data_IF_546521153414
#
_entry.id   IF_546521153414
#
_cell.length_a   1.000
_cell.length_b   1.000
_cell.length_c   1.000
_cell.angle_alpha   90.00
_cell.angle_beta   90.00
_cell.angle_gamma   90.00
#
_symmetry.space_group_name_H-M   'P 1'
#
loop_
_entity.id
_entity.type
_entity.pdbx_description
1 polymer ?
#
# COMPACT_ATOMS: atom_id res chain seq x y z
N UNK A 1 -10.83 17.03 13.48
CA UNK A 1 -11.07 17.91 12.30
C UNK A 1 -11.33 16.66 11.08
N UNK A 2 -11.93 15.80 10.94
CA UNK A 2 -12.04 15.29 9.25
C UNK A 2 -11.15 16.28 8.44
N UNK A 3 -9.90 15.64 7.70
CA UNK A 3 -8.97 16.08 7.31
C UNK A 3 -9.67 15.98 5.62
N UNK A 4 -10.54 16.75 5.03
CA UNK A 4 -11.15 16.72 3.77
C UNK A 4 -9.88 17.61 3.10
N UNK A 5 -8.75 16.73 2.28
CA UNK A 5 -7.69 17.70 1.31
C UNK A 5 -8.17 18.09 0.40
N UNK A 6 -7.99 19.26 -0.09
CA UNK A 6 -8.59 20.20 -1.27
C UNK A 6 -8.14 19.02 -2.12
N UNK A 7 -9.24 19.18 -3.81
CA UNK A 7 -9.26 18.30 -4.95
C UNK A 7 -7.77 18.68 -5.27
N UNK A 8 -6.78 17.98 -5.51
CA UNK A 8 -5.42 18.20 -6.20
C UNK A 8 -5.54 18.52 -7.57
N UNK A 9 -5.22 19.48 -8.44
CA UNK A 9 -5.06 20.14 -9.33
C UNK A 9 -3.88 19.00 -10.64
N UNK A 10 -2.99 18.47 -10.28
CA UNK A 10 -1.94 17.39 -10.26
C UNK A 10 -2.18 15.98 -10.13
N UNK A 11 -2.56 15.15 -11.39
CA UNK A 11 -2.59 13.77 -10.78
C UNK A 11 -1.13 13.47 -10.84
N UNK A 12 -1.32 12.55 -10.19
CA UNK A 12 0.69 12.01 -9.94
C UNK A 12 0.56 10.98 -10.14
N UNK A 13 1.65 9.82 -10.81
CA UNK A 13 1.66 8.95 -11.16
C UNK A 13 2.35 7.78 -10.15
N UNK A 14 1.77 6.67 -10.05
CA UNK A 14 1.17 5.68 -8.98
C UNK A 14 2.13 4.60 -9.41
N UNK A 15 3.19 4.01 -8.54
CA UNK A 15 3.51 2.04 -8.11
C UNK A 15 2.54 1.73 -7.74
N UNK A 16 1.81 1.09 -8.01
CA UNK A 16 0.90 -0.35 -7.04
C UNK A 16 1.39 -1.39 -6.51
N UNK A 17 1.76 -1.86 -5.61
CA UNK A 17 2.58 -2.82 -5.08
C UNK A 17 1.70 -3.51 -4.43
N UNK A 18 1.86 -4.77 -4.95
CA UNK A 18 1.07 -6.48 -4.37
C UNK A 18 2.29 -7.09 -3.87
N UNK A 19 2.69 -7.13 -2.92
CA UNK A 19 3.61 -8.63 -2.27
C UNK A 19 2.55 -9.43 -2.43
N UNK A 20 2.82 -10.43 -3.26
CA UNK A 20 1.80 -11.93 -2.80
C UNK A 20 2.99 -13.14 -2.83
N UNK A 21 2.54 -13.66 -1.72
CA UNK A 21 3.45 -15.21 -1.68
C UNK A 21 1.96 -16.45 -1.47
N UNK A 22 1.87 -17.05 -1.97
CA UNK A 22 1.50 -18.26 -2.84
C UNK A 22 -0.40 -17.99 -2.31
N UNK A 23 -0.78 -16.46 -3.15
CA UNK A 23 -1.60 -15.99 -2.74
C UNK A 23 -2.86 -15.82 -4.15
N UNK A 24 -2.42 -17.02 -5.21
CA UNK A 24 -3.38 -17.35 -6.24
C UNK A 24 -4.93 -17.30 -5.85
N UNK A 25 -5.63 -17.62 -4.68
CA UNK A 25 -6.90 -17.27 -4.59
C UNK A 25 -7.78 -15.92 -4.38
N UNK A 26 -6.58 -15.06 -4.10
CA UNK A 26 -7.18 -13.71 -4.15
C UNK A 26 -6.53 -12.38 -4.63
N UNK A 27 -5.96 -12.80 -5.27
CA UNK A 27 -5.46 -11.91 -5.73
C UNK A 27 -5.34 -11.01 -7.01
N UNK A 28 -5.98 -12.26 -8.10
CA UNK A 28 -7.05 -11.96 -8.98
C UNK A 28 -8.45 -10.78 -8.72
N UNK A 29 -8.70 -11.49 -8.01
CA UNK A 29 -10.38 -10.07 -7.14
C UNK A 29 -9.59 -8.95 -6.71
N UNK A 30 -8.38 -9.13 -5.80
CA UNK A 30 -7.76 -7.60 -5.41
C UNK A 30 -7.60 -6.84 -6.76
N UNK A 31 -6.56 -7.35 -7.51
CA UNK A 31 -6.44 -6.41 -8.74
C UNK A 31 -7.51 -6.25 -9.82
N UNK A 32 -8.38 -6.85 -9.76
CA UNK A 32 -9.45 -6.79 -10.74
C UNK A 32 -10.41 -5.41 -10.22
N UNK A 33 -10.48 -5.85 -8.40
CA UNK A 33 -11.09 -4.45 -7.89
C UNK A 33 -10.20 -3.00 -8.11
N UNK A 34 -9.01 -3.09 -7.88
CA UNK A 34 -8.26 -1.77 -7.99
C UNK A 34 -8.65 -1.55 -9.35
N UNK A 35 -8.61 -1.98 -10.53
CA UNK A 35 -8.52 -1.61 -12.15
C UNK A 35 -10.01 -0.37 -11.71
N UNK A 36 -10.60 -0.82 -11.33
CA UNK A 36 -12.06 0.03 -11.46
C UNK A 36 -11.81 1.55 -10.82
N UNK A 37 -10.35 1.78 -9.80
CA UNK A 37 -10.32 2.95 -9.71
C UNK A 37 -10.62 4.53 -10.44
N UNK A 38 -11.61 5.56 -9.88
CA UNK A 38 -11.61 6.56 -10.37
C UNK A 38 -10.37 7.62 -10.57
N UNK A 39 -9.31 7.20 -10.99
CA UNK A 39 -8.17 7.56 -11.30
C UNK A 39 -7.64 7.99 -12.62
N UNK A 40 -6.86 8.25 -13.67
CA UNK A 40 -6.63 8.34 -15.12
C UNK A 40 -5.73 6.96 -14.85
N UNK A 41 -5.87 6.16 -15.94
CA UNK A 41 -5.69 4.91 -16.47
C UNK A 41 -4.25 4.54 -16.38
N UNK A 42 -3.59 6.09 -17.29
CA UNK A 42 -2.61 6.10 -17.74
C UNK A 42 -1.73 6.30 -16.74
N UNK A 43 -1.80 6.49 -15.02
CA UNK A 43 -1.12 7.78 -13.90
C UNK A 43 -0.88 6.43 -13.14
N UNK A 44 -1.34 5.29 -12.76
CA UNK A 44 -0.86 4.17 -12.41
C UNK A 44 -1.05 2.84 -13.04
N UNK A 45 0.30 2.06 -12.24
CA UNK A 45 0.60 0.86 -12.81
C UNK A 45 0.48 -0.02 -11.73
N UNK A 46 -0.40 -1.11 -11.61
CA UNK A 46 -0.16 -2.49 -10.52
C UNK A 46 0.81 -3.30 -11.24
N UNK A 47 1.82 -3.32 -9.65
CA UNK A 47 2.81 -4.32 -9.84
C UNK A 47 2.57 -5.57 -9.05
N UNK A 48 2.80 -6.76 -9.11
CA UNK A 48 2.80 -8.02 -8.50
C UNK A 48 3.78 -8.21 -8.33
N UNK A 49 4.16 -8.64 -6.99
CA UNK A 49 5.69 -9.19 -6.63
C UNK A 49 5.48 -10.55 -6.39
N UNK A 50 5.12 -11.39 -7.33
CA UNK A 50 4.66 -12.88 -7.08
C UNK A 50 5.81 -13.75 -7.19
N UNK A 51 5.55 -14.53 -5.91
CA UNK A 51 6.79 -15.70 -5.24
C UNK A 51 5.63 -17.12 -4.73
N UNK A 52 6.38 -17.86 -5.82
CA UNK A 52 5.31 -19.08 -5.56
C UNK A 52 3.97 -19.26 -5.93
N UNK A 53 3.49 -18.24 -7.02
CA UNK A 53 2.35 -18.55 -7.23
C UNK A 53 1.79 -19.49 -8.87
N UNK A 54 1.53 -19.69 -8.93
CA UNK A 54 1.19 -20.61 -10.25
C UNK A 54 1.04 -19.65 -11.32
N UNK A 55 1.09 -20.45 -12.36
CA UNK A 55 1.72 -19.56 -13.67
C UNK A 55 0.32 -19.71 -14.40
N UNK A 56 -0.82 -20.03 -14.12
CA UNK A 56 -2.03 -19.72 -14.67
C UNK A 56 -2.41 -18.29 -14.07
N UNK A 57 -2.10 -17.92 -12.81
CA UNK A 57 -2.49 -16.99 -12.05
C UNK A 57 -1.45 -16.04 -12.62
N UNK A 58 -0.58 -16.07 -13.33
CA UNK A 58 0.45 -15.04 -13.60
C UNK A 58 0.09 -14.55 -14.72
N UNK A 59 -0.23 -15.41 -15.61
CA UNK A 59 -0.56 -15.78 -16.89
C UNK A 59 -2.05 -14.18 -17.13
N UNK A 60 -2.95 -15.02 -16.27
CA UNK A 60 -3.89 -14.02 -15.35
C UNK A 60 -4.29 -12.63 -15.31
N UNK A 61 -2.82 -12.25 -14.52
CA UNK A 61 -2.46 -11.55 -13.84
C UNK A 61 -1.81 -10.26 -15.19
N UNK A 62 -1.22 -10.82 -16.04
CA UNK A 62 -0.71 -10.14 -17.38
C UNK A 62 -1.67 -9.52 -18.24
N UNK A 63 -3.13 -10.23 -18.50
CA UNK A 63 -4.11 -10.30 -19.45
C UNK A 63 -4.70 -9.30 -18.69
N UNK A 64 -4.78 -8.76 -17.36
CA UNK A 64 -5.38 -7.88 -16.45
C UNK A 64 -4.61 -6.26 -16.73
N UNK A 65 -3.13 -6.14 -17.53
CA UNK A 65 -2.28 -5.61 -17.23
C UNK A 65 -1.33 -4.99 -16.37
N UNK A 66 -1.38 -6.29 -15.32
CA UNK A 66 -0.34 -5.79 -14.32
C UNK A 66 0.72 -6.21 -14.60
N UNK A 67 1.87 -5.99 -14.09
CA UNK A 67 3.09 -5.56 -14.49
C UNK A 67 3.62 -7.53 -13.06
N UNK A 68 4.22 -8.38 -13.73
CA UNK A 68 4.17 -9.24 -12.91
C UNK A 68 6.10 -9.42 -12.41
N UNK A 69 6.28 -8.80 -11.62
CA UNK A 69 8.19 -9.56 -11.00
C UNK A 69 8.09 -10.86 -10.70
N UNK A 70 8.59 -11.67 -11.15
CA UNK A 70 8.61 -13.20 -10.48
C UNK A 70 9.87 -13.38 -9.68
N UNK A 71 9.68 -13.63 -8.20
CA UNK A 71 10.51 -13.85 -7.38
C UNK A 71 10.22 -15.46 -6.55
N UNK A 72 11.19 -16.40 -7.15
CA UNK A 72 11.28 -17.58 -6.81
C UNK A 72 12.42 -17.96 -5.41
N UNK A 73 11.55 -17.59 -4.35
CA UNK A 73 12.34 -17.99 -3.14
C UNK A 73 11.66 -17.91 -2.05
N UNK A 74 11.54 -19.42 -1.23
CA UNK A 74 11.09 -20.31 -0.50
C UNK A 74 11.00 -19.48 0.78
N UNK A 75 11.92 -18.52 1.04
CA UNK A 75 11.94 -17.87 2.12
C UNK A 75 11.71 -16.32 2.69
N UNK A 76 11.50 -15.73 0.93
CA UNK A 76 11.01 -13.90 0.87
C UNK A 76 10.34 -13.71 2.12
N UNK A 77 10.80 -12.71 2.37
CA UNK A 77 10.03 -11.54 3.27
C UNK A 77 9.66 -11.13 2.35
N UNK A 78 8.26 -10.17 2.97
CA UNK A 78 8.05 -9.26 2.56
C UNK A 78 8.34 -7.85 1.87
N UNK A 79 9.80 -7.85 2.98
CA UNK A 79 10.89 -7.16 2.83
C UNK A 79 11.40 -6.67 1.39
N UNK A 80 11.80 -8.06 1.20
CA UNK A 80 12.56 -8.62 0.22
C UNK A 80 11.43 -8.41 -1.81
N UNK A 81 10.65 -8.74 -1.18
CA UNK A 81 9.24 -8.53 -1.89
C UNK A 81 9.53 -7.41 -2.71
N UNK A 82 9.21 -5.96 -1.54
CA UNK A 82 9.35 -4.50 -1.87
C UNK A 82 10.70 -4.18 -2.91
N UNK A 83 11.94 -4.70 -1.62
CA UNK A 83 12.64 -4.10 -2.76
C UNK A 83 12.90 -4.61 -4.18
N UNK A 84 12.27 -6.07 -4.47
CA UNK A 84 12.52 -6.35 -5.96
C UNK A 84 11.85 -5.61 -6.56
N UNK A 85 10.84 -4.75 -5.94
CA UNK A 85 10.08 -3.98 -7.09
C UNK A 85 10.31 -2.53 -6.84
N UNK A 86 11.22 -2.31 -6.52
CA UNK A 86 12.28 -0.69 -6.30
C UNK A 86 13.02 -1.18 -7.59
N UNK A 87 13.79 -2.35 -7.46
CA UNK A 87 14.74 -2.80 -8.49
C UNK A 87 14.08 -2.73 -9.67
N UNK A 88 12.99 -3.55 -10.00
CA UNK A 88 12.37 -3.99 -11.36
C UNK A 88 12.04 -2.50 -12.00
N UNK A 89 11.29 -1.37 -10.85
CA UNK A 89 11.18 0.16 -11.21
C UNK A 89 12.22 0.89 -11.79
N UNK A 90 13.72 0.83 -11.14
CA UNK A 90 14.71 1.58 -11.39
C UNK A 90 15.19 1.22 -11.97
N UNK A 91 14.86 0.13 -13.20
CA UNK A 91 15.45 -0.31 -14.33
C UNK A 91 14.66 -0.03 -15.36
N UNK A 92 13.54 0.36 -15.30
CA UNK A 92 12.23 0.78 -16.01
C UNK A 92 12.76 2.63 -16.46
N UNK A 93 12.27 2.45 -17.53
CA UNK A 93 12.11 3.68 -17.98
C UNK A 93 10.46 5.12 -17.54
N UNK A 94 9.86 4.24 -16.69
CA UNK A 94 8.78 4.87 -16.67
C UNK A 94 9.15 5.30 -14.69
N UNK A 95 8.92 6.77 -14.55
CA UNK A 95 9.23 7.45 -13.38
C UNK A 95 8.08 7.43 -12.62
N UNK A 96 7.94 7.30 -11.29
CA UNK A 96 6.64 7.53 -10.10
C UNK A 96 7.03 8.08 -9.62
N UNK A 97 5.90 9.34 -8.99
CA UNK A 97 5.74 10.43 -8.20
C UNK A 97 5.91 9.69 -6.58
N UNK A 98 4.92 8.82 -6.93
CA UNK A 98 4.64 8.28 -5.72
C UNK A 98 4.48 6.21 -5.46
N UNK A 99 4.23 5.91 -4.17
CA UNK A 99 4.30 4.26 -4.10
C UNK A 99 2.63 4.24 -3.43
N UNK A 100 1.96 2.90 -3.76
CA UNK A 100 1.02 2.32 -2.67
C UNK A 100 1.43 0.90 -2.61
N UNK A 101 1.17 0.39 -1.44
CA UNK A 101 1.50 -0.64 -0.46
C UNK A 101 0.37 -1.33 -0.55
N UNK A 102 -0.55 -2.23 -1.09
CA UNK A 102 -1.22 -3.39 -0.53
C UNK A 102 -1.29 -4.77 -0.41
N UNK A 103 -1.93 -5.73 0.58
CA UNK A 103 -1.92 -7.03 0.53
C UNK A 103 -2.69 -7.38 -0.87
N UNK A 104 -2.30 -8.70 -0.83
CA UNK A 104 -2.51 -9.45 -1.76
C UNK A 104 -4.20 -9.41 -1.83
N UNK A 105 -4.67 -9.64 -0.74
CA UNK A 105 -6.65 -10.07 -0.59
C UNK A 105 -7.23 -8.55 -0.06
N UNK A 106 -6.25 -7.04 -0.28
CA UNK A 106 -7.18 -5.85 -0.26
C UNK A 106 -8.00 -5.69 -1.06
N UNK A 107 -9.12 -5.06 -0.83
CA UNK A 107 -10.48 -4.31 -1.92
C UNK A 107 -10.22 -2.63 -1.47
N UNK A 108 -10.44 -2.32 -2.43
CA UNK A 108 -10.16 -0.83 -1.64
C UNK A 108 -11.62 0.22 -2.99
N UNK A 109 -12.03 1.16 -2.29
CA UNK A 109 -12.66 1.87 -2.84
C UNK A 109 -12.54 2.30 -4.24
N UNK A 110 -13.52 2.67 -5.05
CA UNK A 110 -13.25 3.30 -6.71
C UNK A 110 -12.57 4.43 -6.49
N UNK A 111 -12.67 5.72 -5.27
CA UNK A 111 -12.22 6.92 -5.05
C UNK A 111 -11.06 6.89 -4.44
N UNK A 112 -10.06 5.41 -4.03
CA UNK A 112 -9.07 5.21 -2.86
C UNK A 112 -7.68 5.58 -3.27
N UNK A 113 -7.26 6.04 -4.84
CA UNK A 113 -6.20 6.63 -5.92
C UNK A 113 -6.38 7.76 -5.52
N UNK A 114 -7.58 8.75 -5.87
CA UNK A 114 -8.21 9.89 -6.00
C UNK A 114 -7.46 10.82 -4.50
N UNK A 115 -8.32 9.90 -3.73
CA UNK A 115 -8.09 10.37 -1.96
C UNK A 115 -6.56 10.16 -1.34
N UNK A 116 -6.16 9.23 -1.98
CA UNK A 116 -4.58 9.60 -1.40
C UNK A 116 -3.36 10.80 -2.83
N UNK A 117 -3.96 10.73 -3.88
CA UNK A 117 -3.61 11.49 -4.40
C UNK A 117 -3.75 13.78 -4.08
N UNK A 118 -5.03 13.56 -3.59
CA UNK A 118 -5.16 14.90 -2.38
C UNK A 118 -4.48 15.36 -1.47
N UNK A 119 -4.54 14.15 -0.29
CA UNK A 119 -3.58 14.00 0.75
C UNK A 119 -1.99 14.35 0.15
N UNK A 120 -1.69 13.85 -0.40
CA UNK A 120 -0.18 13.80 -1.44
C UNK A 120 0.43 15.07 -1.94
N UNK A 121 -0.82 15.56 -2.76
CA UNK A 121 -0.78 17.02 -3.40
C UNK A 121 -0.90 18.49 -2.56
N UNK A 122 -1.51 17.74 -1.28
CA UNK A 122 -1.47 18.74 0.32
C UNK A 122 -0.12 18.62 0.86
N UNK A 123 0.46 18.11 0.35
CA UNK A 123 1.97 17.88 1.13
C UNK A 123 2.65 16.91 1.78
N UNK A 124 1.49 16.24 2.20
CA UNK A 124 1.52 15.10 2.68
C UNK A 124 2.79 13.78 2.08
N UNK A 125 3.75 13.33 2.80
CA UNK A 125 4.85 12.38 1.91
C UNK A 125 5.00 11.00 2.53
N UNK A 126 3.85 10.62 3.79
CA UNK A 126 3.59 9.07 4.13
C UNK A 126 2.12 9.44 4.92
N UNK A 127 1.18 7.76 4.11
CA UNK A 127 -0.13 7.96 4.51
C UNK A 127 0.25 6.70 4.89
N UNK A 128 -0.95 6.22 6.29
CA UNK A 128 -1.99 5.14 6.20
C UNK A 128 -3.20 5.38 6.01
N UNK A 129 -3.54 4.58 4.99
CA UNK A 129 -4.95 4.47 4.93
C UNK A 129 -5.96 4.15 5.92
N UNK A 130 -7.13 3.91 5.85
CA UNK A 130 -8.34 3.08 7.10
C UNK A 130 -8.34 1.75 6.33
N UNK A 131 -8.37 1.17 7.51
CA UNK A 131 -8.01 -0.98 7.33
C UNK A 131 -9.46 -1.34 8.19
N UNK A 132 -10.22 -1.72 7.17
CA UNK A 132 -11.25 -2.96 7.60
C UNK A 132 -11.67 -4.14 7.48
N UNK A 133 -11.50 -4.96 8.42
CA UNK A 133 -11.69 -6.61 7.94
C UNK A 133 -12.71 -7.16 6.96
N UNK A 134 -12.22 -7.53 6.17
CA UNK A 134 -13.14 -8.49 5.27
C UNK A 134 -13.83 -9.14 5.76
N UNK A 135 -13.55 -10.01 6.58
CA UNK A 135 -14.48 -11.12 6.69
C UNK A 135 -15.34 -11.01 8.30
N UNK A 136 -16.33 -11.45 8.83
CA UNK A 136 -16.61 -11.18 10.22
C UNK A 136 -17.45 -12.43 10.74
N UNK A 137 -16.82 -14.08 9.26
CA UNK A 137 -18.04 -14.90 9.46
C UNK A 137 -17.58 -15.93 11.19
N UNK A 138 -16.81 -15.34 11.44
CA UNK A 138 -16.37 -16.13 12.64
C UNK A 138 -15.80 -15.26 14.11
N UNK A 139 -16.15 -15.89 14.91
CA UNK A 139 -16.00 -15.37 16.39
C UNK A 139 -14.20 -14.37 16.36
N UNK A 140 -13.34 -15.50 15.51
CA UNK A 140 -11.84 -15.01 15.38
C UNK A 140 -12.00 -13.74 14.77
N UNK A 141 -12.49 -13.79 13.88
CA UNK A 141 -12.60 -12.98 12.23
C UNK A 141 -13.09 -11.48 13.17
N UNK A 142 -13.94 -11.50 14.00
CA UNK A 142 -14.95 -10.64 14.81
C UNK A 142 -13.80 -9.83 15.65
N UNK A 143 -13.52 -10.54 16.32
CA UNK A 143 -12.09 -10.11 17.61
C UNK A 143 -11.32 -9.49 16.57
N UNK A 144 -10.66 -9.72 15.41
CA UNK A 144 -9.72 -8.90 14.56
C UNK A 144 -10.30 -8.67 14.25
N UNK A 145 -11.14 -7.95 13.39
CA UNK A 145 -12.41 -6.42 13.38
C UNK A 145 -12.19 -5.58 14.31
N UNK A 146 -12.35 -6.26 15.80
CA UNK A 146 -12.55 -5.51 16.20
C UNK A 146 -11.38 -4.56 16.98
N UNK A 147 -10.08 -5.35 16.91
CA UNK A 147 -8.81 -5.45 17.63
C UNK A 147 -8.39 -4.24 16.01
N UNK A 148 -8.51 -4.23 14.73
CA UNK A 148 -8.47 -3.50 13.97
C UNK A 148 -8.62 -2.23 13.98
N UNK A 149 -10.34 -2.53 14.42
CA UNK A 149 -10.65 -0.64 14.95
C UNK A 149 -10.73 -0.32 16.11
N UNK A 150 -9.86 -0.63 16.94
CA UNK A 150 -9.35 -0.17 18.19
C UNK A 150 -8.18 0.60 17.86
N UNK A 151 -7.23 -0.14 17.09
CA UNK A 151 -6.07 0.28 16.28
C UNK A 151 -6.40 1.58 15.36
N UNK A 152 -7.11 1.67 14.78
CA UNK A 152 -7.54 2.58 13.65
C UNK A 152 -7.81 3.70 14.94
N UNK A 153 -8.82 3.57 15.74
CA UNK A 153 -9.21 4.84 16.38
C UNK A 153 -8.29 5.27 17.69
N UNK A 154 -7.65 4.83 17.87
CA UNK A 154 -6.68 4.65 18.89
C UNK A 154 -5.11 5.24 18.51
N UNK A 155 -4.34 4.47 17.66
CA UNK A 155 -3.01 4.27 17.63
C UNK A 155 -2.81 4.98 15.89
N UNK A 156 -4.05 5.36 15.38
CA UNK A 156 -4.01 6.40 13.99
C UNK A 156 -4.59 7.62 14.01
N UNK A 157 -5.84 7.76 13.98
CA UNK A 157 -7.33 8.30 14.02
C UNK A 157 -6.43 9.29 15.45
N UNK A 158 -6.40 8.87 16.68
CA UNK A 158 -6.60 9.39 18.02
C UNK A 158 -5.16 9.71 18.04
N UNK A 159 -4.08 9.31 17.36
CA UNK A 159 -2.66 10.18 17.39
C UNK A 159 -2.53 11.21 16.50
N UNK A 160 -3.36 11.49 15.63
CA UNK A 160 -3.30 12.58 14.63
C UNK A 160 -4.04 13.55 14.81
N UNK A 161 -5.22 13.37 15.96
CA UNK A 161 -6.23 14.20 16.71
C UNK A 161 -5.13 15.03 17.52
N UNK A 162 -4.29 14.38 18.50
CA UNK A 162 -3.38 15.30 19.01
C UNK A 162 -2.30 15.42 18.56
N UNK A 163 -2.05 16.01 17.21
CA UNK A 163 -0.82 15.94 16.36
C UNK A 163 0.17 15.37 16.61
N UNK A 164 -0.30 13.37 17.01
CA UNK A 164 1.45 12.83 16.72
C UNK A 164 1.32 12.45 15.56
N UNK A 165 2.24 11.71 14.95
CA UNK A 165 2.69 10.49 13.57
C UNK A 165 1.26 9.31 13.58
N UNK A 166 0.49 8.86 12.83
CA UNK A 166 -0.29 7.81 12.80
C UNK A 166 0.75 6.60 12.54
N UNK A 167 0.34 5.64 13.36
CA UNK A 167 0.78 4.06 13.18
C UNK A 167 1.16 3.62 11.87
N UNK A 168 1.74 3.28 11.32
CA UNK A 168 1.77 2.27 9.82
C UNK A 168 1.19 0.88 10.31
N UNK A 169 0.56 -0.30 9.37
CA UNK A 169 0.46 -1.34 9.49
C UNK A 169 -0.07 -2.40 8.21
N UNK A 170 1.22 -2.42 8.17
CA UNK A 170 1.85 -3.10 6.90
C UNK A 170 1.37 -3.05 5.44
N UNK A 171 0.08 -2.94 5.50
CA UNK A 171 -0.84 -2.64 4.15
C UNK A 171 -1.34 -1.39 4.41
N UNK A 172 -2.11 -0.93 2.93
CA UNK A 172 -2.69 0.55 2.98
C UNK A 172 -2.27 1.77 3.10
N UNK A 173 -0.82 1.55 2.78
CA UNK A 173 0.29 2.41 2.59
C UNK A 173 0.77 3.30 1.89
N UNK A 174 0.61 4.81 1.69
CA UNK A 174 1.31 5.18 0.99
C UNK A 174 2.63 6.27 0.80
N UNK A 175 3.21 6.42 0.06
CA UNK A 175 4.79 7.51 0.20
C UNK A 175 5.10 8.19 -0.69
N UNK A 176 5.74 8.86 -0.82
CA UNK A 176 6.59 9.32 -2.10
C UNK A 176 7.52 9.09 -2.63
N UNK A 177 7.89 8.57 -3.56
CA UNK A 177 8.27 7.35 -4.39
C UNK A 177 9.98 7.01 -3.67
N UNK A 178 10.73 8.49 -3.63
CA UNK A 178 11.92 8.45 -3.22
C UNK A 178 12.07 8.58 -1.68
N UNK A 179 11.07 8.87 -1.06
CA UNK A 179 11.00 8.66 0.05
C UNK A 179 11.25 6.77 0.83
N UNK A 180 9.90 6.27 0.35
CA UNK A 180 9.58 4.79 0.25
C UNK A 180 11.35 4.47 -0.10
N UNK A 181 11.60 4.51 -1.22
CA UNK A 181 12.95 4.04 -1.85
C UNK A 181 14.57 4.15 -1.34
N UNK A 182 14.60 5.12 -0.25
CA UNK A 182 15.37 5.21 0.66
C UNK A 182 14.99 4.21 1.53
N UNK A 183 13.98 4.55 2.55
CA UNK A 183 13.54 3.68 3.81
C UNK A 183 13.65 2.43 3.46
N UNK A 184 13.51 1.82 2.41
CA UNK A 184 13.09 0.24 2.20
C UNK A 184 14.45 -0.36 1.80
N UNK A 185 15.27 0.39 1.51
CA UNK A 185 16.87 -0.26 1.13
C UNK A 185 17.25 -0.58 2.43
N UNK A 186 17.10 0.06 3.37
CA UNK A 186 18.04 0.13 4.87
C UNK A 186 17.18 -1.03 6.00
N UNK A 187 15.95 -1.36 5.15
CA UNK A 187 15.57 -2.63 6.23
C UNK A 187 15.71 -3.67 6.02
N UNK A 188 16.09 -4.14 6.91
CA UNK A 188 16.39 -5.74 6.81
C UNK A 188 15.94 -6.68 8.05
N UNK A 189 14.85 -6.00 8.86
CA UNK A 189 14.41 -6.94 9.65
C UNK A 189 12.75 -7.09 10.03
N UNK A 190 12.16 -8.56 10.07
CA UNK A 190 10.75 -8.66 10.31
C UNK A 190 10.07 -7.65 10.69
N UNK A 191 9.02 -7.14 10.39
CA UNK A 191 8.02 -6.11 10.81
C UNK A 191 8.49 -4.15 10.12
N UNK A 192 8.19 -4.65 9.07
CA UNK A 192 8.99 -3.56 7.94
C UNK A 192 7.93 -2.52 8.46
N UNK A 193 6.43 -2.62 8.57
CA UNK A 193 5.86 -1.32 9.21
C UNK A 193 6.61 -0.42 10.49
N UNK A 194 7.23 -1.28 11.24
CA UNK A 194 7.69 -0.36 12.17
C UNK A 194 8.99 0.15 12.25
N UNK A 195 9.65 -0.70 11.25
CA UNK A 195 11.12 -0.28 10.74
C UNK A 195 11.20 1.26 10.02
N UNK A 196 9.65 1.34 9.30
CA UNK A 196 9.11 2.15 8.37
C UNK A 196 9.00 3.61 9.00
N UNK A 197 8.22 3.20 9.92
CA UNK A 197 7.78 3.88 11.30
C UNK A 197 8.84 4.52 11.59
N UNK A 198 9.59 4.37 12.23
CA UNK A 198 10.32 4.33 13.41
C UNK A 198 11.62 5.72 12.31
N UNK A 199 11.88 4.84 11.23
CA UNK A 199 12.47 5.99 10.30
C UNK A 199 11.84 7.09 9.28
N UNK A 200 11.02 7.25 9.53
CA UNK A 200 9.94 8.44 9.49
C UNK A 200 10.25 9.41 10.18
N UNK A 201 10.07 8.63 11.66
CA UNK A 201 10.01 9.81 12.80
C UNK A 201 11.20 10.33 13.04
N UNK A 202 12.72 9.23 12.93
CA UNK A 202 14.08 9.65 13.44
C UNK A 202 13.97 11.08 11.62
N UNK A 203 13.26 11.23 10.74
CA UNK A 203 13.73 11.86 9.35
C UNK A 203 12.40 13.55 9.91
N UNK A 204 11.85 13.38 10.64
CA UNK A 204 10.92 14.33 11.54
C UNK A 204 9.70 14.18 9.96
N UNK A 205 9.61 13.29 9.10
CA UNK A 205 8.72 12.37 8.41
C UNK A 205 6.64 12.12 9.30
N UNK A 206 5.77 13.26 9.12
CA UNK A 206 4.75 13.19 9.60
C UNK A 206 3.90 12.15 8.74
N UNK A 207 3.79 11.02 9.48
CA UNK A 207 2.42 10.34 9.15
C UNK A 207 1.26 10.25 9.24
N UNK A 208 0.71 11.04 7.99
CA UNK A 208 -0.70 11.56 8.20
C UNK A 208 -2.25 9.88 8.27
N UNK A 209 -2.81 10.16 8.63
CA UNK A 209 -3.93 9.02 8.99
C UNK A 209 -5.20 9.49 7.62
N UNK A 210 -5.40 8.62 6.49
CA UNK A 210 -6.64 9.22 5.68
C UNK A 210 -7.80 7.90 5.96
N UNK A 211 -8.81 8.53 6.44
CA UNK A 211 -9.77 7.62 7.17
C UNK A 211 -10.91 7.47 6.34
N UNK A 212 -11.21 7.86 4.98
CA UNK A 212 -12.45 8.31 3.92
C UNK A 212 -12.12 7.36 2.74
N UNK A 213 -10.54 6.45 2.74
CA UNK A 213 -10.56 5.59 1.56
C UNK A 213 -11.16 4.35 2.11
#
# INVERSE_FOLDING_TARGET
PQYNYPTAKKKYRFAVLFPAYQEDEVIIDSVKNFLVQEYPRERYDIIVISNQMRQDTIDNLKALSAKVVKKDSPQSTKIEALKEAIHYIEKGDIKYDNVVILDADNIVKPSYLEKINDALYAGCSALQTHRVAKNRDSNIAVLDSVSEEINNSIFRKGHTRLGFSSALSGSGMAFEYELFKDIIQECHDIGEDKYMERKLLLQNVYIEYLEEV
#
